data_IF_560715498469
#
_entry.id   IF_560715498469
#
_cell.length_a   1.000
_cell.length_b   1.000
_cell.length_c   1.000
_cell.angle_alpha   90.00
_cell.angle_beta   90.00
_cell.angle_gamma   90.00
#
_symmetry.space_group_name_H-M   'P 1'
#
loop_
_entity.id
_entity.type
_entity.pdbx_description
1 polymer ?
#
# COMPACT_ATOMS: atom_id res chain seq x y z
N UNK A 1 -16.94 0.99 22.08
CA UNK A 1 -17.12 2.06 21.03
C UNK A 1 -15.78 1.71 20.05
N UNK A 2 -17.05 1.11 19.56
CA UNK A 2 -16.35 0.52 17.89
C UNK A 2 -15.64 1.31 17.56
N UNK A 3 -15.78 2.48 17.67
CA UNK A 3 -14.95 4.13 16.52
C UNK A 3 -13.83 3.98 17.23
N UNK A 4 -13.06 3.04 17.92
CA UNK A 4 -11.60 2.81 18.37
C UNK A 4 -11.32 2.09 17.13
N UNK A 5 -11.67 1.25 16.09
CA UNK A 5 -11.09 0.76 14.79
C UNK A 5 -11.47 2.11 13.99
N UNK A 6 -12.10 2.73 14.58
CA UNK A 6 -12.15 4.00 13.63
C UNK A 6 -10.87 4.86 13.24
N UNK A 7 -9.96 4.61 14.02
CA UNK A 7 -8.46 5.13 14.19
C UNK A 7 -7.68 5.11 12.55
N UNK A 8 -8.42 4.08 11.53
CA UNK A 8 -8.00 3.78 10.42
C UNK A 8 -6.38 3.82 10.18
N UNK A 9 -6.13 2.81 11.57
CA UNK A 9 -4.75 2.19 10.83
C UNK A 9 -5.10 0.94 10.51
N UNK A 10 -6.04 -0.01 10.48
CA UNK A 10 -6.05 -0.87 10.38
C UNK A 10 -7.41 -1.35 10.34
N UNK A 11 -7.32 -2.13 8.82
CA UNK A 11 -8.74 -3.09 8.05
C UNK A 11 -8.53 -4.23 8.27
N UNK A 12 -9.61 -5.25 8.33
CA UNK A 12 -8.79 -6.39 7.37
C UNK A 12 -9.91 -6.45 6.56
N UNK A 13 -10.14 -7.56 5.47
CA UNK A 13 -9.99 -7.96 4.20
C UNK A 13 -10.00 -9.11 3.80
N UNK A 14 -11.41 -9.63 3.65
CA UNK A 14 -10.75 -11.00 2.68
C UNK A 14 -10.05 -11.04 1.54
N UNK A 15 -8.92 -11.98 1.13
CA UNK A 15 -8.60 -12.23 0.39
C UNK A 15 -8.46 -13.22 -0.80
N UNK A 16 -9.99 -13.78 -0.42
CA UNK A 16 -9.56 -15.36 -1.21
C UNK A 16 -9.26 -16.02 -1.68
N UNK A 17 -8.70 -16.30 -2.88
CA UNK A 17 -7.41 -17.00 -2.96
C UNK A 17 -6.21 -16.19 -3.80
N UNK A 18 -5.97 -15.12 -3.57
CA UNK A 18 -4.92 -14.39 -3.62
C UNK A 18 -3.94 -14.55 -2.94
N UNK A 19 -2.71 -14.27 -3.37
CA UNK A 19 -1.34 -14.24 -2.71
C UNK A 19 -1.17 -12.99 -2.03
N UNK A 20 -0.79 -12.37 -1.02
CA UNK A 20 -0.49 -11.00 -0.38
C UNK A 20 0.61 -11.89 0.48
N UNK A 21 2.08 -10.71 -0.01
CA UNK A 21 2.98 -11.01 1.18
C UNK A 21 3.05 -9.78 1.98
N UNK A 22 3.68 -9.98 3.38
CA UNK A 22 3.85 -8.99 4.13
C UNK A 22 4.55 -7.77 3.44
N UNK A 23 4.03 -6.51 3.58
CA UNK A 23 4.79 -5.10 3.53
C UNK A 23 4.29 -4.88 2.34
N UNK A 24 3.52 -6.07 1.05
CA UNK A 24 2.94 -5.58 -0.15
C UNK A 24 1.66 -4.38 0.52
N UNK A 25 1.64 -3.55 -1.06
CA UNK A 25 0.99 -2.66 -1.45
C UNK A 25 -0.52 -3.47 -1.88
N UNK A 26 -1.89 -3.31 -1.65
CA UNK A 26 -2.23 -3.91 -1.42
C UNK A 26 -3.95 -3.18 -2.08
N UNK A 27 -4.74 -3.72 -3.45
CA UNK A 27 -5.50 -3.23 -3.50
C UNK A 27 -6.84 -4.37 -3.67
N UNK A 28 -8.03 -4.01 -4.14
CA UNK A 28 -9.31 -4.56 -3.86
C UNK A 28 -9.27 -5.39 -5.80
N UNK A 29 -9.53 -6.31 -5.81
CA UNK A 29 -10.06 -7.14 -7.15
C UNK A 29 -11.66 -6.76 -7.39
N UNK A 30 -11.71 -7.57 -8.84
CA UNK A 30 -13.35 -7.30 -8.76
C UNK A 30 -14.38 -8.20 -7.82
N UNK A 31 -13.86 -9.03 -7.59
CA UNK A 31 -14.30 -9.59 -6.33
C UNK A 31 -14.72 -8.81 -4.81
N UNK A 32 -14.30 -7.81 -4.83
CA UNK A 32 -14.11 -7.51 -3.37
C UNK A 32 -12.83 -8.01 -2.42
N UNK A 33 -12.58 -8.70 -3.10
CA UNK A 33 -11.11 -9.39 -2.30
C UNK A 33 -9.44 -8.69 -2.40
N UNK A 34 -9.09 -8.35 -1.13
CA UNK A 34 -7.63 -7.69 -0.98
C UNK A 34 -6.65 -8.78 -1.74
N UNK A 35 -5.88 -8.04 -2.90
CA UNK A 35 -5.00 -8.54 -3.77
C UNK A 35 -4.02 -7.57 -3.89
N UNK A 36 -2.49 -8.10 -4.52
CA UNK A 36 -1.52 -7.54 -4.50
C UNK A 36 -1.64 -6.23 -5.58
N UNK A 37 -1.73 -5.32 -5.09
CA UNK A 37 -1.48 -4.22 -5.93
C UNK A 37 -0.44 -4.02 -6.91
N UNK A 38 -1.12 -3.44 -8.46
CA UNK A 38 -0.71 -3.32 -9.23
C UNK A 38 -0.95 -1.98 -10.20
N UNK A 39 -0.55 -1.24 -11.14
CA UNK A 39 -0.21 -0.32 -11.74
C UNK A 39 -2.09 -0.57 -12.13
N UNK A 40 -2.82 1.30 -12.16
CA UNK A 40 -4.08 1.31 -12.42
C UNK A 40 -4.64 2.16 -11.36
N UNK A 41 -6.12 1.99 -12.04
CA UNK A 41 -6.87 3.37 -11.12
C UNK A 41 -7.97 2.30 -10.49
N UNK A 42 -7.27 1.29 -9.48
CA UNK A 42 -7.79 0.59 -8.76
C UNK A 42 -7.93 1.07 -7.51
N UNK A 43 -9.05 0.77 -6.60
CA UNK A 43 -8.91 0.98 -5.16
C UNK A 43 -7.58 0.57 -4.35
N UNK A 44 -6.80 1.48 -3.63
CA UNK A 44 -6.33 1.41 -3.28
C UNK A 44 -5.93 1.19 -1.82
N UNK A 45 -5.92 -0.18 -1.05
CA UNK A 45 -6.57 -0.46 1.05
C UNK A 45 -5.34 -0.04 1.28
N UNK A 46 -4.24 -0.33 1.49
CA UNK A 46 -3.12 0.36 2.26
C UNK A 46 -1.62 -0.86 2.09
N UNK A 47 -1.04 -1.37 2.97
CA UNK A 47 0.21 -2.31 2.97
C UNK A 47 -0.35 -3.06 4.15
N UNK A 48 -0.30 -4.20 3.54
CA UNK A 48 -0.13 -6.06 4.48
C UNK A 48 0.63 -5.50 5.77
N UNK A 49 -0.19 -6.18 6.44
CA UNK A 49 0.15 -6.13 8.09
C UNK A 49 1.00 -7.37 7.85
N UNK A 50 0.15 -8.72 6.93
CA UNK A 50 0.99 -10.02 7.22
C UNK A 50 0.56 -10.88 6.14
N UNK A 51 1.10 -11.84 5.65
CA UNK A 51 0.92 -12.41 4.69
C UNK A 51 -0.07 -13.55 4.57
N UNK A 52 -0.71 -13.69 3.72
CA UNK A 52 -1.52 -14.36 3.49
C UNK A 52 -1.68 -16.48 3.75
N UNK A 53 -0.52 -16.51 3.28
CA UNK A 53 0.03 -17.74 2.97
C UNK A 53 -0.31 -18.32 4.59
N UNK A 54 -0.02 -17.53 5.24
CA UNK A 54 0.06 -17.90 7.20
C UNK A 54 -1.39 -17.90 7.71
N UNK A 55 -2.33 -17.60 7.37
CA UNK A 55 -3.80 -17.24 7.47
C UNK A 55 -4.56 -17.93 7.54
N UNK A 56 -5.71 -18.77 8.81
CA UNK A 56 -6.62 -19.56 8.91
C UNK A 56 -7.56 -18.84 8.55
N UNK A 57 -8.20 -17.48 8.74
CA UNK A 57 -9.26 -16.87 8.15
C UNK A 57 -9.24 -16.23 7.07
N UNK A 58 -9.91 -16.38 6.48
CA UNK A 58 -9.81 -15.62 5.07
C UNK A 58 -10.15 -13.87 5.02
N UNK A 59 -9.05 -13.66 5.56
CA UNK A 59 -9.04 -11.85 6.06
C UNK A 59 -7.98 -11.92 6.69
N UNK A 60 -7.11 -11.03 5.19
CA UNK A 60 -6.38 -10.38 5.87
C UNK A 60 -6.17 -8.88 6.45
N UNK A 61 -5.51 -8.75 7.38
CA UNK A 61 -5.60 -7.10 8.09
C UNK A 61 -4.25 -6.37 7.05
N UNK A 62 -4.67 -4.90 7.06
CA UNK A 62 -3.94 -4.18 6.21
C UNK A 62 -4.00 -2.69 7.00
N UNK A 63 -2.65 -1.95 6.98
CA UNK A 63 -2.94 -0.50 7.50
C UNK A 63 -3.15 0.19 6.36
N UNK A 64 -4.10 1.28 6.33
CA UNK A 64 -4.74 2.07 5.62
C UNK A 64 -3.77 3.35 6.14
N UNK A 65 -3.13 3.99 7.25
CA UNK A 65 -2.31 4.96 7.53
C UNK A 65 -1.16 4.77 8.32
N UNK A 66 -0.31 5.62 7.62
CA UNK A 66 0.92 5.17 8.74
C UNK A 66 2.00 5.83 7.72
N UNK A 67 3.15 5.98 8.06
CA UNK A 67 4.53 5.90 7.24
C UNK A 67 4.89 4.27 7.11
N UNK A 68 5.54 4.45 6.25
CA UNK A 68 6.10 2.92 5.61
C UNK A 68 7.50 3.10 4.78
N UNK A 69 7.93 2.23 4.92
CA UNK A 69 9.50 2.14 4.21
C UNK A 69 8.96 1.32 2.60
N UNK A 70 9.41 1.87 2.03
CA UNK A 70 8.85 1.58 0.64
C UNK A 70 9.86 1.23 -0.61
N UNK A 71 10.11 0.47 -1.46
CA UNK A 71 10.93 0.31 -2.47
C UNK A 71 10.76 1.44 -3.43
N UNK A 72 11.80 1.81 -4.40
CA UNK A 72 11.61 2.74 -5.64
C UNK A 72 12.14 2.54 -6.33
N UNK A 73 12.23 2.93 -7.70
CA UNK A 73 13.02 2.30 -8.74
C UNK A 73 14.63 3.73 -8.96
N UNK A 74 13.94 4.65 -8.24
CA UNK A 74 15.29 5.89 -8.08
C UNK A 74 14.40 7.10 -8.20
N UNK A 75 15.55 7.91 -6.78
CA UNK A 75 14.45 8.90 -5.93
C UNK A 75 15.47 10.11 -5.65
N UNK A 76 15.52 11.16 -5.62
CA UNK A 76 16.59 12.19 -5.13
C UNK A 76 15.88 13.08 -3.68
N UNK A 77 17.12 13.65 -3.40
CA UNK A 77 16.77 14.03 -1.93
C UNK A 77 15.25 15.40 -2.63
N UNK A 78 15.62 15.85 -3.54
CA UNK A 78 14.68 16.72 -3.63
C UNK A 78 13.33 16.31 -4.52
N UNK A 79 12.85 15.03 -4.01
CA UNK A 79 11.55 14.08 -4.34
C UNK A 79 10.71 14.27 -3.14
N UNK A 80 11.79 14.46 -2.49
CA UNK A 80 10.68 14.93 -0.66
C UNK A 80 9.53 15.46 -0.60
N UNK A 81 8.52 15.15 -0.31
CA UNK A 81 6.93 16.08 -0.10
C UNK A 81 6.62 15.36 -1.60
N UNK A 82 7.32 14.88 -2.58
CA UNK A 82 6.51 14.57 -4.25
C UNK A 82 5.00 13.36 -3.62
N UNK A 83 4.21 13.06 -4.23
CA UNK A 83 3.17 12.17 -4.38
C UNK A 83 3.67 10.91 -5.30
N UNK A 84 3.18 9.45 -4.26
CA UNK A 84 3.56 8.58 -5.15
C UNK A 84 2.60 7.72 -5.43
N UNK A 85 2.75 6.78 -6.14
CA UNK A 85 1.66 5.61 -6.89
C UNK A 85 2.13 4.11 -6.97
N UNK A 86 0.84 3.65 -7.00
CA UNK A 86 1.94 1.71 -6.86
C UNK A 86 1.86 1.59 -8.60
N UNK A 87 3.71 0.52 -8.27
CA UNK A 87 4.34 0.55 -9.23
C UNK A 87 4.18 -0.48 -9.84
N UNK A 88 4.46 -1.34 -8.22
CA UNK A 88 4.23 -2.53 -8.14
C UNK A 88 3.81 -3.19 -7.08
N UNK A 89 3.42 -4.38 -6.57
CA UNK A 89 3.24 -4.57 -5.57
C UNK A 89 4.14 -4.32 -3.74
N UNK A 90 5.40 -3.96 -4.50
CA UNK A 90 6.32 -3.96 -3.62
C UNK A 90 7.31 -2.79 -3.66
N UNK A 91 6.99 -1.96 -5.10
CA UNK A 91 7.46 -0.69 -5.31
C UNK A 91 6.39 0.23 -5.44
N UNK A 92 7.02 2.11 -5.35
CA UNK A 92 6.25 3.05 -5.59
C UNK A 92 6.80 3.67 -6.66
N UNK A 93 6.00 4.75 -7.34
CA UNK A 93 6.53 5.43 -8.51
C UNK A 93 6.16 7.12 -8.30
N UNK A 94 6.89 7.83 -8.26
CA UNK A 94 7.14 8.89 -8.62
C UNK A 94 5.47 9.95 -9.84
N UNK A 95 5.43 8.89 -10.68
CA UNK A 95 4.21 9.16 -11.70
C UNK A 95 3.05 9.23 -11.24
N UNK A 96 2.65 10.13 -11.10
CA UNK A 96 1.07 9.85 -10.45
C UNK A 96 -0.04 10.48 -12.14
N UNK A 97 -1.28 9.65 -12.51
CA UNK A 97 -1.75 10.28 -13.30
C UNK A 97 -3.37 9.28 -12.77
N UNK A 98 -4.30 9.86 -13.88
CA UNK A 98 -5.50 9.33 -13.22
C UNK A 98 -5.27 7.76 -13.63
N UNK A 99 -4.69 6.66 -14.10
CA UNK A 99 -4.23 5.66 -14.16
C UNK A 99 -3.69 4.96 -13.40
N UNK A 100 -2.74 6.24 -12.63
CA UNK A 100 -1.92 5.52 -11.39
C UNK A 100 -2.12 6.75 -10.20
N UNK A 101 -3.09 6.66 -9.99
CA UNK A 101 -3.90 8.12 -8.58
C UNK A 101 -2.85 7.67 -7.29
N UNK A 102 -2.35 8.74 -6.76
CA UNK A 102 -1.54 9.09 -5.51
C UNK A 102 -1.54 8.30 -4.79
N UNK A 103 -1.27 7.60 -3.58
CA UNK A 103 -1.72 6.57 -3.17
C UNK A 103 -0.83 7.30 -1.39
N UNK A 104 0.34 8.23 -1.75
CA UNK A 104 0.44 8.46 -0.34
C UNK A 104 1.89 10.15 -0.87
N UNK A 105 2.56 10.04 -0.11
CA UNK A 105 3.81 11.47 -0.28
C UNK A 105 4.83 10.78 0.59
N UNK A 106 5.88 10.80 -0.16
CA UNK A 106 7.16 11.10 0.59
C UNK A 106 7.91 11.62 1.50
N UNK A 107 7.65 11.40 2.53
CA UNK A 107 8.17 12.17 3.78
C UNK A 107 9.62 11.52 4.16
N UNK A 108 10.07 11.01 3.85
CA UNK A 108 11.39 10.58 3.80
C UNK A 108 12.22 9.75 2.74
N UNK A 109 13.44 10.78 2.51
CA UNK A 109 14.30 9.70 1.47
C UNK A 109 15.27 9.04 2.28
N UNK A 110 15.38 8.01 2.19
CA UNK A 110 16.40 6.48 3.08
C UNK A 110 17.73 6.72 2.29
N UNK A 111 17.58 6.24 0.93
CA UNK A 111 18.34 6.04 -0.10
C UNK A 111 17.65 6.02 -1.44
N UNK A 112 18.60 6.18 -2.64
CA UNK A 112 18.03 6.33 -3.90
C UNK A 112 17.20 5.20 -4.08
N UNK A 113 17.02 4.47 -3.70
CA UNK A 113 16.09 3.33 -3.74
C UNK A 113 14.89 2.98 -2.71
N UNK A 114 15.02 3.91 -1.76
CA UNK A 114 14.11 3.73 -0.41
C UNK A 114 13.21 4.59 0.22
N UNK A 115 12.67 4.91 0.04
CA UNK A 115 11.64 6.08 0.57
C UNK A 115 9.98 5.77 2.03
N UNK A 116 10.22 6.56 2.99
CA UNK A 116 9.53 6.68 4.02
C UNK A 116 7.82 6.94 3.08
N UNK A 117 7.05 6.82 2.73
CA UNK A 117 5.87 7.12 2.52
C UNK A 117 4.85 6.91 3.81
N UNK A 118 4.32 8.55 3.70
CA UNK A 118 3.15 8.41 4.20
C UNK A 118 1.74 8.23 3.12
N UNK A 119 0.65 7.19 3.43
CA UNK A 119 -0.08 7.03 3.08
C UNK A 119 -1.45 8.18 3.22
N UNK A 120 -2.25 8.28 2.31
CA UNK A 120 -3.52 9.54 2.51
C UNK A 120 -4.33 8.82 2.81
#
# INVERSE_FOLDING_TARGET
MTFLRQDGDLISAPFGTNVINRGQLVTVDAAGNAKAAEVGAKPFLGVAMEGTSSLVKNEVRVYRTGVFQLAIDSVAATDLGKAVAVATPDKVATTVSATAPAIGQIVEVIDNKTVGVRLS
#
